data_IF_374901986139
#
_entry.id   IF_374901986139
#
_cell.length_a   1.000
_cell.length_b   1.000
_cell.length_c   1.000
_cell.angle_alpha   90.00
_cell.angle_beta   90.00
_cell.angle_gamma   90.00
#
_symmetry.space_group_name_H-M   'P 1'
#
loop_
_entity.id
_entity.type
_entity.pdbx_description
1 polymer ?
#
# COMPACT_ATOMS: atom_id res chain seq x y z
N UNK A 1 6.53 -21.36 34.04
CA UNK A 1 6.03 -21.99 33.14
C UNK A 1 5.24 -21.52 32.11
N UNK A 2 5.48 -20.48 31.10
CA UNK A 2 4.21 -19.92 30.14
C UNK A 2 3.81 -21.02 29.36
N UNK A 3 2.62 -21.39 29.42
CA UNK A 3 2.12 -22.35 28.43
C UNK A 3 1.52 -21.54 27.21
N UNK A 4 2.72 -21.78 26.45
CA UNK A 4 2.09 -21.02 24.86
C UNK A 4 1.25 -22.23 23.98
N UNK A 5 -0.06 -21.41 23.81
CA UNK A 5 -0.41 -22.71 23.35
C UNK A 5 -0.07 -22.91 22.11
N UNK A 6 0.16 -24.09 21.74
CA UNK A 6 0.38 -25.15 20.13
C UNK A 6 -0.44 -23.92 19.19
N UNK A 7 -1.51 -23.22 19.19
CA UNK A 7 -2.55 -22.59 18.31
C UNK A 7 -1.48 -21.45 17.68
N UNK A 8 -0.65 -20.31 18.43
CA UNK A 8 0.04 -19.76 18.25
C UNK A 8 1.24 -19.77 17.28
N UNK A 9 1.28 -21.00 16.88
CA UNK A 9 2.72 -21.64 15.99
C UNK A 9 1.99 -21.81 14.63
N UNK A 10 0.66 -22.03 14.17
CA UNK A 10 0.08 -22.45 13.20
C UNK A 10 0.68 -21.10 12.22
N UNK A 11 1.18 -21.25 10.87
CA UNK A 11 1.45 -20.67 9.81
C UNK A 11 -0.45 -20.81 9.04
N UNK A 12 -0.83 -19.55 8.67
CA UNK A 12 -2.06 -19.85 7.71
C UNK A 12 -1.74 -20.12 6.09
N UNK A 13 -2.12 -21.36 5.73
CA UNK A 13 -2.10 -22.40 4.49
C UNK A 13 -2.67 -21.36 3.37
N UNK A 14 -2.70 -20.34 3.52
CA UNK A 14 -2.86 -19.28 2.35
C UNK A 14 -1.97 -18.27 2.12
N UNK A 15 -0.97 -18.51 2.70
CA UNK A 15 0.10 -17.44 2.76
C UNK A 15 0.03 -16.20 3.12
N UNK A 16 1.34 -14.81 3.25
CA UNK A 16 1.19 -14.06 3.78
C UNK A 16 0.27 -12.77 3.26
N UNK A 17 -0.30 -13.20 1.76
CA UNK A 17 -0.51 -12.17 1.05
C UNK A 17 -2.12 -12.44 0.79
N UNK A 18 -2.72 -12.03 1.70
CA UNK A 18 -4.15 -11.60 1.62
C UNK A 18 -4.84 -10.94 0.28
N UNK A 19 -5.31 -11.71 -0.78
CA UNK A 19 -5.35 -10.63 -2.20
C UNK A 19 -6.72 -10.20 -1.89
N UNK A 20 -7.51 -11.16 -1.74
CA UNK A 20 -8.69 -10.70 -1.97
C UNK A 20 -9.73 -10.35 -0.34
N UNK A 21 -10.53 -9.53 -0.48
CA UNK A 21 -11.86 -9.65 0.62
C UNK A 21 -11.92 -10.88 1.21
N UNK A 22 -12.06 -11.92 0.41
CA UNK A 22 -12.74 -13.32 1.41
C UNK A 22 -11.17 -14.06 1.55
N UNK A 23 -10.08 -13.76 1.34
CA UNK A 23 -9.12 -14.04 1.81
C UNK A 23 -8.64 -13.43 3.37
N UNK A 24 -8.89 -12.31 3.30
CA UNK A 24 -9.04 -11.14 4.29
C UNK A 24 -10.21 -12.02 5.45
N UNK A 25 -11.13 -12.04 5.30
CA UNK A 25 -11.82 -12.59 5.94
C UNK A 25 -11.57 -14.18 6.23
N UNK A 26 -10.85 -15.25 5.72
CA UNK A 26 -10.36 -16.16 6.49
C UNK A 26 -9.51 -15.68 7.10
N UNK A 27 -8.74 -14.92 6.98
CA UNK A 27 -7.61 -14.51 7.70
C UNK A 27 -7.72 -13.94 9.13
N UNK A 28 -8.87 -13.03 9.29
CA UNK A 28 -9.42 -12.69 10.37
C UNK A 28 -10.14 -13.97 11.13
N UNK A 29 -10.88 -14.62 10.51
CA UNK A 29 -11.39 -15.92 10.77
C UNK A 29 -10.37 -16.94 11.35
N UNK A 30 -9.17 -17.02 11.30
CA UNK A 30 -8.25 -17.83 11.41
C UNK A 30 -6.99 -17.15 12.85
N UNK A 31 -7.36 -15.82 13.21
CA UNK A 31 -6.81 -15.05 14.52
C UNK A 31 -7.63 -14.48 15.29
N UNK A 32 -8.86 -15.09 15.07
CA UNK A 32 -10.06 -14.66 15.72
C UNK A 32 -9.57 -15.64 17.25
N UNK A 33 -9.51 -16.73 17.57
CA UNK A 33 -9.40 -17.55 18.53
C UNK A 33 -8.13 -16.66 19.63
N UNK A 34 -6.87 -16.54 18.76
CA UNK A 34 -6.00 -15.57 18.74
C UNK A 34 -6.37 -14.56 19.42
N UNK A 35 -7.32 -13.38 18.94
CA UNK A 35 -7.80 -11.87 19.46
C UNK A 35 -8.30 -11.80 20.46
N UNK A 36 -9.11 -13.12 20.95
CA UNK A 36 -9.99 -13.09 22.43
C UNK A 36 -8.90 -13.64 23.43
N UNK A 37 -7.63 -13.52 23.30
CA UNK A 37 -6.48 -14.19 24.28
C UNK A 37 -5.55 -12.72 24.36
N UNK A 38 -5.13 -12.01 23.48
CA UNK A 38 -4.81 -10.76 22.94
C UNK A 38 -4.98 -9.49 22.65
N UNK A 39 -5.22 -8.66 23.81
CA UNK A 39 -6.06 -6.80 23.38
C UNK A 39 -5.96 -6.49 22.32
N UNK A 40 -6.49 -5.80 21.30
CA UNK A 40 -6.29 -5.26 20.29
C UNK A 40 -4.71 -4.44 20.22
N UNK A 41 -4.22 -3.82 21.19
CA UNK A 41 -3.00 -3.50 20.98
C UNK A 41 -1.77 -4.49 20.88
N UNK A 42 -1.83 -5.13 21.74
CA UNK A 42 -0.94 -6.65 20.94
C UNK A 42 -1.48 -7.24 20.05
N UNK A 43 -2.67 -7.00 19.62
CA UNK A 43 -2.77 -8.09 18.39
C UNK A 43 -2.35 -7.71 16.94
N UNK A 44 -2.17 -6.04 17.33
CA UNK A 44 -1.53 -5.09 16.26
C UNK A 44 -0.08 -5.52 15.50
N UNK A 45 0.55 -5.77 17.14
CA UNK A 45 1.80 -6.17 17.32
C UNK A 45 2.16 -6.90 16.88
N UNK A 46 1.36 -8.51 17.16
CA UNK A 46 1.91 -9.87 17.32
C UNK A 46 2.12 -10.07 15.77
N UNK A 47 1.03 -9.15 14.89
CA UNK A 47 0.48 -9.68 13.48
C UNK A 47 0.79 -8.47 12.57
N UNK A 48 2.17 -7.78 13.18
CA UNK A 48 2.66 -6.67 11.73
C UNK A 48 3.22 -7.29 10.48
N UNK A 49 3.09 -8.47 10.60
CA UNK A 49 3.90 -9.64 9.00
C UNK A 49 2.76 -9.23 8.05
N UNK A 50 1.25 -9.36 8.82
CA UNK A 50 0.56 -9.85 7.99
C UNK A 50 -0.44 -8.09 7.60
N UNK A 51 0.20 -7.98 6.22
CA UNK A 51 -0.45 -6.51 6.20
C UNK A 51 -2.17 -6.29 6.26
N UNK A 52 -3.06 -7.20 6.04
CA UNK A 52 -4.01 -7.00 6.32
C UNK A 52 -4.95 -7.70 7.46
N UNK A 53 -3.77 -8.19 8.69
CA UNK A 53 -4.62 -8.52 9.51
C UNK A 53 -4.99 -7.52 10.96
N UNK A 54 -4.79 -5.88 10.15
CA UNK A 54 -4.64 -4.76 11.07
C UNK A 54 -6.53 -4.63 10.43
N UNK A 55 -7.22 -4.88 9.68
CA UNK A 55 -8.57 -4.96 9.46
C UNK A 55 -9.63 -6.08 10.66
N UNK A 56 -8.82 -6.85 10.95
CA UNK A 56 -9.60 -7.87 12.25
C UNK A 56 -10.44 -7.39 12.94
N UNK A 57 -9.81 -6.59 14.00
CA UNK A 57 -10.07 -6.10 15.13
C UNK A 57 -11.18 -5.12 14.76
N UNK A 58 -11.66 -4.29 13.72
CA UNK A 58 -12.22 -3.59 12.94
C UNK A 58 -13.91 -4.40 12.86
N UNK A 59 -13.52 -5.94 11.97
CA UNK A 59 -14.12 -6.84 11.80
C UNK A 59 -14.92 -7.38 13.28
N UNK A 60 -14.16 -7.80 13.89
CA UNK A 60 -14.41 -8.28 15.44
C UNK A 60 -15.22 -7.52 16.23
N UNK A 61 -15.42 -6.65 16.08
CA UNK A 61 -16.29 -4.86 16.60
C UNK A 61 -17.75 -4.99 16.04
N UNK A 62 -17.59 -5.26 14.83
CA UNK A 62 -19.02 -5.43 14.16
C UNK A 62 -19.99 -6.23 14.52
N UNK A 63 -21.32 -5.74 14.49
CA UNK A 63 -22.66 -6.60 14.46
C UNK A 63 -22.54 -7.70 13.97
N UNK A 64 -21.87 -8.07 12.97
CA UNK A 64 -22.38 -9.24 11.95
C UNK A 64 -21.10 -10.47 12.26
N UNK A 65 -20.31 -10.06 13.08
CA UNK A 65 -19.21 -10.81 13.25
C UNK A 65 -19.81 -11.84 13.75
N UNK A 66 -20.68 -12.06 15.49
CA UNK A 66 -21.35 -12.63 16.32
C UNK A 66 -22.90 -13.21 15.61
N UNK A 67 -23.09 -12.78 13.84
CA UNK A 67 -24.73 -13.11 13.99
C UNK A 67 -24.23 -14.54 13.23
N UNK A 68 -25.37 -14.84 13.43
CA UNK A 68 -26.15 -16.22 12.75
C UNK A 68 -26.43 -16.58 11.34
N UNK A 69 -26.78 -15.35 10.98
CA UNK A 69 -27.41 -15.14 9.83
C UNK A 69 -26.98 -15.71 8.59
N UNK A 70 -27.25 -16.40 7.62
CA UNK A 70 -26.57 -16.62 6.43
C UNK A 70 -25.60 -16.08 5.50
N UNK A 71 -26.09 -14.76 5.79
CA UNK A 71 -25.87 -13.51 4.58
C UNK A 71 -24.20 -13.10 5.46
N UNK A 72 -24.13 -13.37 7.14
CA UNK A 72 -23.20 -12.79 8.02
C UNK A 72 -21.73 -12.73 6.65
N UNK A 73 -21.21 -13.30 6.26
CA UNK A 73 -19.85 -13.24 5.36
C UNK A 73 -19.92 -12.50 4.31
N UNK A 74 -21.12 -11.97 3.66
CA UNK A 74 -21.31 -11.13 2.24
C UNK A 74 -21.34 -9.64 3.05
N UNK A 75 -21.91 -9.47 4.71
CA UNK A 75 -21.87 -8.40 5.21
C UNK A 75 -20.50 -8.20 5.36
N UNK A 76 -20.10 -8.75 6.10
CA UNK A 76 -18.17 -8.95 6.61
C UNK A 76 -17.51 -8.59 5.16
N UNK A 77 -17.78 -9.21 3.72
CA UNK A 77 -16.90 -8.92 2.74
C UNK A 77 -17.10 -7.89 2.13
N UNK A 78 -18.56 -7.00 2.47
CA UNK A 78 -19.04 -5.79 1.91
C UNK A 78 -18.30 -5.16 2.86
N UNK A 79 -18.33 -5.07 4.57
CA UNK A 79 -17.37 -4.02 5.30
C UNK A 79 -16.14 -4.16 4.85
N UNK A 80 -15.19 -5.13 4.52
CA UNK A 80 -13.66 -5.23 4.40
C UNK A 80 -13.60 -4.55 3.00
N UNK A 81 -14.24 -4.80 1.59
CA UNK A 81 -14.12 -3.95 0.38
C UNK A 81 -14.49 -2.37 0.98
N UNK A 82 -15.51 -1.73 1.28
CA UNK A 82 -15.81 -1.01 1.82
C UNK A 82 -15.03 -0.03 2.85
N UNK A 83 -13.77 -1.09 3.75
CA UNK A 83 -13.01 -0.56 4.56
C UNK A 83 -11.22 -0.34 3.72
N UNK A 84 -11.48 -1.25 2.42
CA UNK A 84 -10.45 -0.86 1.65
C UNK A 84 -11.07 -0.02 0.54
N UNK A 85 -11.95 0.65 0.36
CA UNK A 85 -12.55 1.56 -0.28
C UNK A 85 -12.39 3.32 0.40
N UNK A 86 -13.23 3.44 1.16
CA UNK A 86 -12.89 4.17 2.31
C UNK A 86 -11.00 4.17 2.73
N UNK A 87 -10.52 3.40 2.70
CA UNK A 87 -9.16 3.22 2.96
C UNK A 87 -8.12 3.58 1.76
N UNK A 88 -8.43 4.34 0.54
CA UNK A 88 -7.25 4.51 -0.28
C UNK A 88 -6.06 4.96 0.09
N UNK A 89 -6.07 4.72 1.39
CA UNK A 89 -4.30 4.65 1.82
C UNK A 89 -4.09 3.59 2.36
N UNK A 90 -5.11 2.35 2.57
CA UNK A 90 -4.55 1.01 3.12
C UNK A 90 -3.81 0.08 2.51
N UNK A 91 -4.20 0.16 1.28
CA UNK A 91 -3.40 -0.72 -0.17
C UNK A 91 -2.88 0.41 -0.75
N UNK A 92 -2.37 1.43 -0.23
CA UNK A 92 -1.34 1.99 -0.39
C UNK A 92 -0.03 2.26 0.37
N UNK A 93 -0.41 2.32 1.51
CA UNK A 93 0.53 2.64 2.88
C UNK A 93 1.39 1.19 3.69
N UNK A 94 1.40 -0.01 2.50
CA UNK A 94 2.65 -1.28 3.70
C UNK A 94 3.40 -1.94 1.90
N UNK A 95 3.79 -1.42 1.14
CA UNK A 95 5.37 -1.10 0.20
C UNK A 95 6.16 0.17 0.65
N UNK A 96 5.50 0.91 1.59
CA UNK A 96 6.52 2.56 1.32
C UNK A 96 7.39 2.03 2.65
N UNK A 97 8.54 2.11 2.56
CA UNK A 97 9.37 2.94 2.90
C UNK A 97 9.29 4.11 2.91
N UNK A 98 8.24 5.03 3.71
CA UNK A 98 8.73 6.86 4.03
C UNK A 98 8.64 7.61 2.35
N UNK A 99 7.99 6.87 1.27
CA UNK A 99 8.75 7.66 -0.10
C UNK A 99 7.57 7.04 -0.82
N UNK A 100 6.30 6.84 -0.84
CA UNK A 100 5.65 6.88 -1.91
C UNK A 100 5.66 7.87 -2.64
N UNK A 101 5.51 7.57 -4.03
CA UNK A 101 5.32 9.24 -5.29
C UNK A 101 3.77 9.41 -4.79
N UNK A 102 3.79 10.67 -4.32
CA UNK A 102 2.08 11.49 -3.97
C UNK A 102 1.24 11.07 -4.81
N UNK A 103 0.24 11.17 -5.29
CA UNK A 103 -0.58 11.47 -6.25
C UNK A 103 -0.73 12.94 -6.91
N UNK A 104 -0.36 13.44 -6.55
CA UNK A 104 -0.24 14.95 -6.91
C UNK A 104 0.85 15.18 -7.83
N UNK A 105 2.04 14.41 -7.45
CA UNK A 105 2.92 14.25 -8.36
C UNK A 105 3.35 13.06 -9.86
N UNK A 106 1.95 12.05 -9.82
CA UNK A 106 1.35 11.20 -10.52
C UNK A 106 0.68 11.92 -11.57
N UNK A 107 0.15 12.93 -10.88
CA UNK A 107 -0.48 14.03 -12.06
C UNK A 107 0.08 14.56 -12.69
N UNK A 108 1.25 15.48 -12.25
CA UNK A 108 1.79 16.24 -12.72
C UNK A 108 2.58 15.31 -14.24
N UNK A 109 3.31 13.63 -13.54
CA UNK A 109 3.75 13.05 -14.98
C UNK A 109 2.93 12.72 -15.57
N UNK A 110 1.63 12.57 -15.26
CA UNK A 110 0.77 12.52 -16.57
C UNK A 110 0.65 13.83 -17.88
N UNK A 111 0.41 14.77 -17.13
CA UNK A 111 0.27 16.34 -17.59
C UNK A 111 1.47 16.00 -18.89
N UNK A 112 3.03 15.81 -17.96
CA UNK A 112 4.25 15.52 -18.79
C UNK A 112 4.06 15.12 -19.77
N UNK A 113 3.98 13.69 -19.21
CA UNK A 113 3.87 12.65 -20.63
C UNK A 113 3.15 13.07 -21.93
N UNK A 114 2.55 13.45 -21.59
CA UNK A 114 0.57 14.55 -22.39
C UNK A 114 1.35 15.24 -23.34
N UNK A 115 2.24 16.07 -22.88
CA UNK A 115 2.92 17.22 -23.68
C UNK A 115 1.65 18.27 -23.15
N UNK A 116 1.35 17.95 -21.65
CA UNK A 116 0.86 19.60 -21.82
C UNK A 116 1.48 20.12 -20.13
N UNK A 117 2.54 20.01 -19.78
CA UNK A 117 3.17 20.51 -19.52
C UNK A 117 4.72 20.77 -19.81
N UNK A 118 5.49 21.85 -19.74
CA UNK A 118 7.18 21.96 -20.21
C UNK A 118 7.93 20.71 -19.14
N UNK A 119 9.40 20.85 -19.38
CA UNK A 119 10.27 20.14 -18.84
C UNK A 119 10.50 20.65 -17.32
N UNK A 120 10.26 22.30 -17.67
CA UNK A 120 10.71 22.93 -16.31
C UNK A 120 10.06 23.04 -15.24
N UNK A 121 8.15 22.85 -15.67
CA UNK A 121 7.18 22.66 -14.84
C UNK A 121 7.27 21.46 -13.95
N UNK A 122 7.90 20.27 -15.15
CA UNK A 122 8.05 18.90 -14.44
C UNK A 122 9.03 18.88 -13.42
N UNK A 123 10.44 19.39 -13.70
CA UNK A 123 11.39 19.60 -12.78
C UNK A 123 10.99 20.14 -11.54
N UNK A 124 10.28 21.24 -11.49
CA UNK A 124 9.66 21.70 -10.06
C UNK A 124 9.04 20.90 -9.45
N UNK A 125 8.34 19.63 -10.23
CA UNK A 125 7.60 19.05 -9.59
C UNK A 125 8.88 18.16 -8.81
N UNK A 126 9.47 17.64 -9.30
CA UNK A 126 10.77 16.42 -8.79
C UNK A 126 11.44 17.46 -7.73
N UNK A 127 11.49 18.52 -7.59
CA UNK A 127 12.14 19.29 -6.55
C UNK A 127 11.11 19.13 -5.23
N UNK A 128 9.88 19.43 -5.80
CA UNK A 128 9.12 19.05 -4.71
C UNK A 128 8.78 17.50 -3.59
N UNK A 129 9.23 16.89 -4.25
CA UNK A 129 9.09 15.08 -4.18
C UNK A 129 10.22 15.13 -3.09
N UNK A 130 11.72 15.35 -4.02
CA UNK A 130 12.96 14.80 -3.37
C UNK A 130 13.52 15.70 -2.34
N UNK A 131 13.01 17.36 -2.11
CA UNK A 131 13.31 18.43 -1.47
C UNK A 131 14.95 18.83 -2.02
N UNK A 132 15.12 18.24 -3.46
CA UNK A 132 16.71 18.80 -3.98
C UNK A 132 16.53 19.81 -4.61
N UNK A 133 17.37 20.87 -5.01
CA UNK A 133 17.35 22.05 -5.99
C UNK A 133 17.95 21.55 -7.05
N UNK A 134 17.12 21.27 -8.36
CA UNK A 134 17.58 21.10 -9.65
C UNK A 134 18.39 21.71 -10.54
N UNK A 135 19.13 21.71 -11.19
CA UNK A 135 19.71 22.73 -12.36
C UNK A 135 18.59 22.78 -13.44
N UNK A 136 17.98 23.66 -13.49
CA UNK A 136 17.07 23.87 -14.69
C UNK A 136 17.38 23.87 -16.15
N UNK A 137 18.70 24.01 -16.33
CA UNK A 137 19.80 23.94 -17.77
C UNK A 137 19.62 22.44 -18.48
N UNK A 138 19.64 21.53 -17.54
CA UNK A 138 19.44 20.10 -17.98
C UNK A 138 18.35 19.83 -19.06
N UNK A 139 18.65 19.00 -19.77
CA UNK A 139 17.41 18.34 -20.86
C UNK A 139 17.16 17.11 -19.88
N UNK A 140 15.85 16.59 -19.95
CA UNK A 140 15.18 15.29 -19.29
C UNK A 140 15.46 14.71 -20.59
N UNK A 141 16.52 13.45 -20.08
CA UNK A 141 16.76 12.78 -21.24
C UNK A 141 15.45 11.79 -21.91
N UNK A 142 15.31 11.54 -22.90
CA UNK A 142 14.46 10.46 -23.49
C UNK A 142 13.68 9.48 -23.03
N UNK A 143 15.23 8.27 -22.29
CA UNK A 143 14.59 7.20 -21.29
C UNK A 143 13.44 7.53 -20.62
N UNK A 144 14.05 8.70 -19.60
CA UNK A 144 12.86 9.01 -18.58
C UNK A 144 11.62 9.27 -18.93
N UNK A 145 11.37 10.15 -20.09
CA UNK A 145 9.73 9.75 -20.45
C UNK A 145 9.68 8.73 -21.17
N UNK A 146 10.04 7.38 -21.30
CA UNK A 146 9.70 6.31 -21.40
C UNK A 146 9.78 6.23 -20.39
N UNK A 147 10.21 5.72 -19.58
CA UNK A 147 10.11 5.12 -17.99
C UNK A 147 8.90 5.67 -17.54
N UNK A 148 8.28 6.94 -17.39
CA UNK A 148 7.34 7.77 -16.93
C UNK A 148 6.20 7.48 -17.57
N UNK A 149 6.28 6.88 -18.88
CA UNK A 149 5.06 6.18 -19.72
C UNK A 149 5.02 5.01 -19.19
N UNK A 150 5.82 4.14 -19.00
CA UNK A 150 5.88 2.72 -18.09
C UNK A 150 5.28 2.81 -16.79
N UNK A 151 5.57 3.69 -15.97
CA UNK A 151 4.77 4.11 -14.97
C UNK A 151 3.38 3.96 -14.76
N UNK A 152 2.89 5.41 -16.08
CA UNK A 152 1.73 5.25 -15.91
C UNK A 152 1.29 3.91 -16.39
N UNK A 153 1.66 3.36 -17.22
CA UNK A 153 1.03 2.22 -17.92
C UNK A 153 0.67 1.15 -16.99
N UNK A 154 1.40 1.33 -15.19
CA UNK A 154 1.75 0.21 -14.35
C UNK A 154 2.58 -0.83 -15.15
N UNK A 155 2.98 -0.83 -16.22
CA UNK A 155 4.06 -1.66 -16.37
C UNK A 155 5.46 -2.14 -15.89
N UNK A 156 5.86 -0.86 -15.12
CA UNK A 156 7.07 -0.44 -14.09
C UNK A 156 6.26 -0.27 -12.77
N UNK A 157 6.65 -1.16 -11.72
CA UNK A 157 6.47 -0.73 -10.09
C UNK A 157 6.93 0.61 -9.94
N UNK A 158 6.08 1.14 -8.82
CA UNK A 158 6.41 2.12 -8.05
C UNK A 158 7.78 2.76 -7.93
N UNK A 159 8.61 1.65 -6.99
CA UNK A 159 9.68 1.14 -6.74
C UNK A 159 11.19 1.43 -7.92
N UNK A 160 10.38 1.09 -9.27
CA UNK A 160 11.23 1.13 -9.98
C UNK A 160 11.65 2.44 -10.81
N UNK A 161 10.29 2.81 -11.13
CA UNK A 161 9.50 4.44 -11.44
C UNK A 161 10.47 5.69 -10.23
N UNK A 162 10.74 5.34 -8.98
CA UNK A 162 10.96 6.06 -7.95
C UNK A 162 12.75 5.90 -8.17
N UNK A 163 13.45 4.86 -8.31
CA UNK A 163 14.76 4.50 -8.63
C UNK A 163 15.11 5.50 -9.80
N UNK A 164 14.51 5.09 -10.82
CA UNK A 164 14.78 6.57 -12.11
C UNK A 164 14.10 7.12 -11.83
N UNK A 165 13.77 8.29 -10.98
CA UNK A 165 13.65 9.77 -10.70
C UNK A 165 15.07 9.71 -9.59
N UNK A 166 15.64 8.97 -8.96
CA UNK A 166 17.05 9.35 -7.88
C UNK A 166 17.81 9.10 -9.49
N UNK A 167 17.85 8.38 -9.95
CA UNK A 167 19.14 8.14 -11.49
C UNK A 167 18.87 9.77 -12.13
N UNK A 168 17.67 9.97 -12.32
CA UNK A 168 17.42 11.79 -13.57
C UNK A 168 18.34 12.95 -12.38
N UNK A 169 17.69 12.61 -10.59
CA UNK A 169 18.46 13.48 -10.23
C UNK A 169 19.74 14.07 -9.90
N UNK A 170 21.06 12.36 -9.60
CA UNK A 170 22.30 12.21 -9.64
C UNK A 170 22.66 12.38 -11.24
N UNK A 171 22.33 12.62 -12.36
CA UNK A 171 22.41 13.39 -13.53
C UNK A 171 22.64 14.88 -13.68
N UNK A 172 21.59 15.81 -12.75
CA UNK A 172 21.68 17.16 -13.05
C UNK A 172 22.69 17.65 -12.08
N UNK A 173 22.98 16.89 -11.23
CA UNK A 173 23.50 16.96 -10.09
C UNK A 173 25.43 16.66 -9.96
N UNK A 174 25.75 16.39 -11.11
CA UNK A 174 27.47 16.05 -11.57
C UNK A 174 28.40 17.16 -11.88
#
# INVERSE_FOLDING_TARGET
MAFIPSTFAHEPNFGTDAKTSKDILKLCQFFYEEYQLIDSENFKDHHKLFLNAKICPILYDHMAWKSQHPQKDVVLIFEIEKKLEENSNYLKDKHLNEKSIPKWFEKKAKLWAGYEIKNEEFLNSVEELNGLNFDKQGEIPDWFKQTTKWYLDETISEKEFFNSIKYLIKLHHA
#
